data_IF_968749406459
#
_entry.id   IF_968749406459
#
_cell.length_a   1.000
_cell.length_b   1.000
_cell.length_c   1.000
_cell.angle_alpha   90.00
_cell.angle_beta   90.00
_cell.angle_gamma   90.00
#
_symmetry.space_group_name_H-M   'P 1'
#
loop_
_entity.id
_entity.type
_entity.pdbx_description
1 polymer ?
#
# COMPACT_ATOMS: atom_id res chain seq x y z
N UNK A 1 38.73 -43.30 28.68
CA UNK A 1 37.80 -42.63 29.27
C UNK A 1 37.17 -42.35 27.92
N UNK A 2 36.07 -43.56 27.73
CA UNK A 2 34.99 -42.93 26.41
C UNK A 2 33.63 -43.38 26.89
N UNK A 3 32.99 -42.16 27.51
CA UNK A 3 31.78 -42.30 27.23
C UNK A 3 30.85 -43.28 27.10
N UNK A 4 31.04 -44.74 26.72
CA UNK A 4 29.68 -45.30 25.67
C UNK A 4 28.46 -45.42 26.65
N UNK A 5 27.41 -44.40 26.01
CA UNK A 5 26.12 -44.36 26.11
C UNK A 5 25.52 -45.43 25.79
N UNK A 6 25.18 -46.76 26.86
CA UNK A 6 24.90 -47.82 26.48
C UNK A 6 23.23 -47.37 25.99
N UNK A 7 23.20 -47.74 24.91
CA UNK A 7 21.88 -47.32 23.94
C UNK A 7 20.55 -48.34 23.89
N UNK A 8 21.02 -49.61 24.68
CA UNK A 8 20.55 -50.41 25.20
C UNK A 8 19.13 -50.58 26.24
N UNK A 9 19.08 -49.44 27.12
CA UNK A 9 17.97 -48.85 27.85
C UNK A 9 17.66 -47.40 27.53
N UNK A 10 17.97 -46.90 26.70
CA UNK A 10 16.73 -45.96 26.02
C UNK A 10 15.63 -46.29 26.02
N UNK A 11 14.78 -45.57 27.21
CA UNK A 11 13.39 -45.75 27.26
C UNK A 11 13.00 -45.17 25.55
N UNK A 12 12.40 -46.15 24.76
CA UNK A 12 11.65 -45.50 23.61
C UNK A 12 11.16 -44.30 23.32
N UNK A 13 9.99 -44.47 24.62
CA UNK A 13 9.54 -42.96 25.13
C UNK A 13 10.32 -41.87 24.57
N UNK A 14 11.35 -41.49 25.71
CA UNK A 14 12.09 -40.15 25.62
C UNK A 14 12.76 -40.25 24.37
N UNK A 15 12.77 -40.97 23.48
CA UNK A 15 13.90 -40.81 21.98
C UNK A 15 12.68 -40.29 21.30
N UNK A 16 11.28 -40.51 21.38
CA UNK A 16 10.40 -40.40 20.43
C UNK A 16 9.93 -38.61 21.21
N UNK A 17 9.65 -38.36 22.41
CA UNK A 17 9.64 -36.93 23.34
C UNK A 17 10.84 -35.98 22.32
N UNK A 18 11.97 -36.81 22.41
CA UNK A 18 13.11 -35.85 22.28
C UNK A 18 12.99 -35.51 20.54
N UNK A 19 13.25 -36.81 19.41
CA UNK A 19 12.82 -36.45 17.95
C UNK A 19 11.80 -35.55 17.97
N UNK A 20 10.10 -35.32 18.12
CA UNK A 20 8.95 -34.38 18.17
C UNK A 20 9.46 -33.42 18.90
N UNK A 21 10.23 -32.73 20.16
CA UNK A 21 10.66 -31.76 20.24
C UNK A 21 11.82 -31.29 19.23
N UNK A 22 12.77 -31.83 18.92
CA UNK A 22 13.60 -31.32 17.66
C UNK A 22 12.90 -30.78 16.28
N UNK A 23 12.10 -32.22 15.90
CA UNK A 23 11.04 -31.42 15.18
C UNK A 23 10.51 -30.27 15.16
N UNK A 24 9.53 -29.82 16.48
CA UNK A 24 9.04 -28.47 16.57
C UNK A 24 9.90 -27.36 16.44
N UNK A 25 10.93 -27.65 17.07
CA UNK A 25 12.16 -26.82 17.48
C UNK A 25 12.34 -26.17 15.71
N UNK A 26 12.61 -27.02 14.53
CA UNK A 26 13.04 -26.89 13.23
C UNK A 26 11.78 -26.11 12.84
N UNK A 27 10.57 -27.10 13.06
CA UNK A 27 9.41 -25.54 12.48
C UNK A 27 9.63 -24.25 12.59
N UNK A 28 9.65 -24.12 14.31
CA UNK A 28 9.18 -23.07 14.86
C UNK A 28 10.60 -22.24 14.30
N UNK A 29 11.85 -22.51 13.95
CA UNK A 29 12.93 -22.43 13.43
C UNK A 29 12.54 -21.50 12.21
N UNK A 30 12.25 -22.16 11.27
CA UNK A 30 11.84 -22.03 9.84
C UNK A 30 10.90 -21.04 10.13
N UNK A 31 9.71 -20.90 10.35
CA UNK A 31 8.55 -19.98 10.53
C UNK A 31 9.88 -18.70 11.11
N UNK A 32 10.03 -18.57 12.45
CA UNK A 32 10.89 -17.67 12.45
C UNK A 32 12.06 -16.41 11.32
N UNK A 33 12.62 -17.22 11.21
CA UNK A 33 13.80 -17.04 9.93
C UNK A 33 12.90 -16.46 8.54
N UNK A 34 11.81 -17.27 8.13
CA UNK A 34 10.81 -16.75 6.59
C UNK A 34 10.28 -15.46 6.99
N UNK A 35 9.35 -14.98 8.55
CA UNK A 35 8.63 -13.53 8.69
C UNK A 35 10.02 -12.65 8.99
N UNK A 36 11.58 -13.03 9.14
CA UNK A 36 12.64 -12.04 9.19
C UNK A 36 12.78 -12.27 7.82
N UNK A 37 12.85 -12.70 6.62
CA UNK A 37 13.28 -12.60 5.38
C UNK A 37 12.12 -11.93 4.80
N UNK A 38 10.84 -11.98 4.97
CA UNK A 38 10.08 -10.94 3.92
C UNK A 38 9.95 -9.65 5.31
N UNK A 39 9.89 -9.35 6.29
CA UNK A 39 9.91 -8.23 6.90
C UNK A 39 11.64 -7.35 6.09
N UNK A 40 12.17 -7.79 6.14
CA UNK A 40 13.26 -7.40 5.56
C UNK A 40 13.40 -7.10 4.28
N UNK A 41 12.95 -8.10 3.57
CA UNK A 41 11.75 -7.66 1.98
C UNK A 41 11.18 -6.67 1.64
N UNK A 42 10.25 -6.35 2.75
CA UNK A 42 9.18 -5.63 2.63
C UNK A 42 10.27 -4.15 2.86
N UNK A 43 10.62 -3.79 4.13
CA UNK A 43 11.13 -2.76 4.67
C UNK A 43 12.31 -2.31 3.52
N UNK A 44 13.30 -3.21 2.85
CA UNK A 44 14.03 -2.73 1.50
C UNK A 44 13.01 -2.12 0.44
N UNK A 45 12.16 -2.58 0.00
CA UNK A 45 11.01 -2.52 -1.10
C UNK A 45 10.19 -1.16 -0.74
N UNK A 46 9.88 -0.62 0.45
CA UNK A 46 9.22 0.46 0.93
C UNK A 46 9.87 1.76 1.41
N UNK A 47 11.61 1.58 1.87
CA UNK A 47 12.26 2.32 1.66
C UNK A 47 12.84 2.53 0.76
N UNK A 48 13.18 1.78 -0.71
CA UNK A 48 13.12 2.30 -2.12
C UNK A 48 11.96 2.98 -2.36
N UNK A 49 10.89 2.52 -2.81
CA UNK A 49 9.55 3.20 -3.03
C UNK A 49 9.57 4.60 -2.64
N UNK A 50 9.72 4.99 -1.28
CA UNK A 50 9.41 6.12 -0.92
C UNK A 50 10.55 7.55 -1.24
N UNK A 51 11.84 6.58 -1.20
CA UNK A 51 12.90 7.65 -2.10
C UNK A 51 12.69 7.61 -3.02
N UNK A 52 12.20 6.91 -4.00
CA UNK A 52 11.74 6.87 -5.61
C UNK A 52 10.49 8.33 -5.61
N UNK A 53 9.69 7.83 -4.86
CA UNK A 53 8.36 9.26 -4.80
C UNK A 53 8.61 10.45 -4.11
N UNK A 54 9.16 10.22 -3.07
CA UNK A 54 10.35 11.77 -2.38
C UNK A 54 10.80 12.79 -4.06
N UNK A 55 11.54 12.04 -4.58
CA UNK A 55 12.62 12.61 -5.55
C UNK A 55 11.76 12.50 -7.02
N UNK A 56 11.25 11.61 -7.21
CA UNK A 56 11.27 11.32 -9.11
C UNK A 56 9.50 11.81 -9.29
N UNK A 57 8.69 11.29 -8.30
CA UNK A 57 7.32 11.26 -8.17
C UNK A 57 6.07 11.55 -7.35
N UNK A 58 7.16 12.97 -7.16
CA UNK A 58 6.33 13.67 -5.88
C UNK A 58 4.97 14.51 -6.50
N UNK A 59 4.03 14.12 -5.72
CA UNK A 59 2.58 14.08 -6.36
C UNK A 59 2.30 15.45 -5.76
N UNK A 60 2.68 16.34 -4.86
CA UNK A 60 2.09 17.82 -5.16
C UNK A 60 2.97 18.94 -5.60
N UNK A 61 3.92 18.56 -6.00
CA UNK A 61 4.93 18.65 -7.59
C UNK A 61 4.38 18.32 -8.86
N UNK A 62 4.48 17.46 -8.88
CA UNK A 62 3.16 16.76 -10.02
C UNK A 62 1.92 18.13 -10.18
N UNK A 63 1.07 17.73 -9.68
CA UNK A 63 -0.62 18.63 -9.60
C UNK A 63 -0.09 20.21 -9.85
N UNK A 64 0.85 20.83 -8.77
CA UNK A 64 1.53 22.19 -9.27
C UNK A 64 1.99 22.88 -10.65
N UNK A 65 2.49 21.54 -11.30
CA UNK A 65 3.16 21.75 -12.79
C UNK A 65 2.22 22.11 -13.40
N UNK A 66 0.90 20.98 -13.34
CA UNK A 66 -0.01 20.41 -14.30
C UNK A 66 -0.87 21.71 -14.04
N UNK A 67 -1.17 22.34 -12.90
CA UNK A 67 -1.87 23.44 -12.53
C UNK A 67 -1.79 24.57 -13.23
N UNK A 68 -0.55 24.69 -12.98
CA UNK A 68 0.18 26.31 -13.48
C UNK A 68 0.77 26.02 -15.28
N UNK A 69 0.52 24.86 -15.74
CA UNK A 69 1.58 25.25 -16.87
C UNK A 69 0.82 23.72 -17.85
N UNK A 70 0.53 23.03 -17.59
CA UNK A 70 -0.01 22.08 -18.33
C UNK A 70 -1.53 21.66 -18.77
N UNK A 71 -2.04 22.12 -18.28
CA UNK A 71 -3.86 22.26 -18.19
C UNK A 71 -3.92 23.03 -19.86
N UNK A 72 -4.89 22.44 -20.87
CA UNK A 72 -5.65 22.89 -21.72
C UNK A 72 -6.89 24.00 -21.27
N UNK A 73 -7.92 22.82 -20.39
CA UNK A 73 -8.48 23.73 -19.76
C UNK A 73 -8.81 23.58 -18.12
N UNK A 74 -9.89 24.39 -17.48
CA UNK A 74 -9.79 23.92 -16.04
C UNK A 74 -10.12 22.75 -15.59
N UNK A 75 -10.78 21.57 -16.61
CA UNK A 75 -11.27 20.53 -16.23
C UNK A 75 -10.88 19.53 -15.79
N UNK A 76 -10.75 19.12 -14.16
CA UNK A 76 -9.70 18.11 -14.13
C UNK A 76 -9.77 16.69 -14.31
N UNK A 77 -9.69 16.41 -15.78
CA UNK A 77 -9.23 15.53 -16.61
C UNK A 77 -8.12 15.21 -17.07
N UNK A 78 -7.71 13.92 -17.46
CA UNK A 78 -6.08 13.84 -18.00
C UNK A 78 -6.17 14.03 -19.51
N UNK A 79 -7.60 14.00 -19.59
CA UNK A 79 -8.05 14.24 -21.61
C UNK A 79 -7.68 16.34 -21.63
N UNK A 80 -7.61 16.72 -20.91
CA UNK A 80 -7.68 18.31 -20.26
C UNK A 80 -6.04 18.51 -20.29
N UNK A 81 -5.24 17.70 -20.27
CA UNK A 81 -3.58 18.05 -20.10
C UNK A 81 -2.88 17.98 -21.81
N UNK A 82 -2.23 19.44 -21.94
CA UNK A 82 -1.11 19.18 -22.93
C UNK A 82 -0.37 18.14 -23.05
N UNK A 83 0.08 17.62 -24.37
CA UNK A 83 0.90 16.59 -24.61
C UNK A 83 2.19 15.89 -23.48
N UNK A 84 2.83 17.61 -22.96
CA UNK A 84 3.98 17.29 -21.90
C UNK A 84 3.21 16.67 -20.84
N UNK A 85 2.40 17.39 -20.46
CA UNK A 85 1.19 16.93 -18.89
C UNK A 85 0.89 15.33 -18.89
N UNK A 86 0.72 14.70 -20.28
CA UNK A 86 0.17 13.39 -20.66
C UNK A 86 1.42 12.49 -20.07
N UNK A 87 2.26 13.35 -20.82
CA UNK A 87 3.33 12.24 -20.59
C UNK A 87 4.10 12.24 -19.02
N UNK A 88 3.89 13.14 -18.60
CA UNK A 88 4.09 13.24 -16.92
C UNK A 88 3.80 12.56 -16.17
N UNK A 89 1.94 12.42 -16.27
CA UNK A 89 1.08 11.66 -15.63
C UNK A 89 0.80 10.13 -16.35
N UNK A 90 1.47 9.87 -17.40
CA UNK A 90 1.44 8.39 -17.47
C UNK A 90 2.64 7.56 -16.73
N UNK A 91 4.03 8.11 -17.03
CA UNK A 91 4.80 7.98 -15.87
C UNK A 91 4.59 7.86 -14.52
N UNK A 92 4.05 8.93 -13.95
CA UNK A 92 3.50 9.04 -12.74
C UNK A 92 2.79 7.54 -12.24
N UNK A 93 1.70 7.43 -12.91
CA UNK A 93 0.46 6.94 -12.91
C UNK A 93 0.90 5.39 -12.66
N UNK A 94 1.51 5.07 -14.33
CA UNK A 94 2.49 3.90 -14.25
C UNK A 94 3.30 3.23 -13.02
N UNK A 95 4.06 3.85 -12.48
CA UNK A 95 5.00 3.90 -11.51
C UNK A 95 4.17 3.02 -10.53
N UNK A 96 3.28 3.88 -9.87
CA UNK A 96 2.05 3.60 -8.77
C UNK A 96 1.40 2.18 -9.32
N UNK A 97 1.21 1.82 -10.58
CA UNK A 97 0.54 0.95 -11.15
C UNK A 97 1.22 -0.81 -11.14
N UNK A 98 2.25 -0.40 -10.85
CA UNK A 98 3.38 -1.43 -10.78
C UNK A 98 3.85 -1.55 -9.64
N UNK A 99 4.13 -0.32 -8.41
CA UNK A 99 4.93 -0.83 -7.51
C UNK A 99 3.62 -0.96 -5.83
N UNK A 100 2.34 -0.60 -6.61
CA UNK A 100 1.68 -0.23 -5.29
C UNK A 100 1.23 -1.65 -4.64
N UNK A 101 0.88 -3.02 -6.17
CA UNK A 101 0.37 -3.78 -5.87
C UNK A 101 1.36 -5.09 -5.06
N UNK A 102 2.15 -4.53 -5.52
CA UNK A 102 3.88 -5.15 -4.75
C UNK A 102 3.83 -5.09 -3.78
N UNK A 103 3.86 -3.53 -3.01
CA UNK A 103 3.93 -2.73 -1.88
C UNK A 103 2.51 -3.90 -0.75
N UNK A 104 1.59 -3.99 -1.20
CA UNK A 104 0.53 -4.44 -0.47
C UNK A 104 0.47 -6.28 -0.28
N UNK A 105 0.88 -6.73 -1.45
CA UNK A 105 1.56 -7.98 -1.43
C UNK A 105 2.51 -8.59 -0.46
N UNK A 106 3.53 -7.79 -0.46
CA UNK A 106 4.86 -7.90 0.37
C UNK A 106 4.20 -7.63 1.41
N UNK A 107 3.57 -6.52 1.86
CA UNK A 107 2.97 -6.56 3.44
C UNK A 107 1.89 -7.54 3.79
N UNK A 108 1.17 -8.15 3.05
CA UNK A 108 0.42 -9.20 3.17
C UNK A 108 1.51 -10.01 4.58
N UNK A 109 2.59 -10.71 3.94
CA UNK A 109 3.28 -11.34 4.50
C UNK A 109 3.84 -10.99 5.93
N UNK A 110 3.74 -10.12 6.78
CA UNK A 110 4.16 -9.53 7.91
C UNK A 110 3.29 -9.13 8.06
N UNK A 111 1.87 -9.24 8.03
CA UNK A 111 0.35 -9.06 8.78
C UNK A 111 -0.33 -10.60 9.36
N UNK A 112 -0.78 -10.04 10.33
CA UNK A 112 -1.43 -11.54 10.62
C UNK A 112 -2.61 -11.76 9.78
N UNK A 113 -3.19 -11.25 8.88
CA UNK A 113 -4.06 -11.62 7.89
C UNK A 113 -3.05 -12.35 6.39
N UNK A 114 -2.40 -12.89 5.73
CA UNK A 114 -1.49 -12.92 5.23
C UNK A 114 -2.08 -13.70 3.99
N UNK A 115 -3.82 -14.03 3.98
CA UNK A 115 -4.53 -14.19 2.52
C UNK A 115 -4.77 -13.28 1.77
N UNK A 116 -5.20 -11.41 2.70
CA UNK A 116 -4.80 -10.43 2.16
C UNK A 116 -3.43 -9.58 1.41
N UNK A 117 -3.65 -10.45 0.14
CA UNK A 117 -2.38 -9.51 -1.09
C UNK A 117 -3.13 -8.59 -1.90
N UNK A 118 -4.15 -8.32 -1.95
CA UNK A 118 -4.33 -7.65 -3.21
C UNK A 118 -4.85 -6.40 -3.24
N UNK A 119 -4.31 -5.09 -3.77
CA UNK A 119 -4.29 -3.57 -3.37
C UNK A 119 -6.07 -3.85 -4.41
N UNK A 120 -7.00 -2.83 -3.68
CA UNK A 120 -7.90 -2.09 -4.50
C UNK A 120 -8.15 -0.87 -4.19
N UNK A 121 -8.41 0.09 -5.31
CA UNK A 121 -8.20 1.12 -5.22
C UNK A 121 -9.90 1.55 -5.46
N UNK A 122 -10.67 2.42 -4.71
CA UNK A 122 -12.15 2.64 -5.07
C UNK A 122 -12.42 3.87 -4.88
N UNK A 123 -13.55 4.34 -5.71
CA UNK A 123 -14.05 5.52 -5.95
C UNK A 123 -15.58 5.24 -5.16
N UNK A 124 -15.62 5.67 -4.35
CA UNK A 124 -17.19 6.48 -3.70
C UNK A 124 -17.78 7.03 -3.59
N UNK A 125 -19.20 7.44 -4.16
CA UNK A 125 -20.08 8.80 -3.83
C UNK A 125 -20.17 9.00 -2.74
N UNK A 126 -21.10 10.12 -2.56
CA UNK A 126 -21.23 10.76 -0.91
C UNK A 126 -21.75 9.51 0.22
N UNK A 127 -22.95 8.27 -0.73
CA UNK A 127 -22.99 7.60 0.56
C UNK A 127 -22.37 6.39 0.43
N UNK A 128 -21.01 6.36 0.14
CA UNK A 128 -20.18 5.37 0.30
C UNK A 128 -20.43 4.34 -0.95
N UNK A 129 -21.18 4.32 -1.68
CA UNK A 129 -21.34 3.51 -2.68
C UNK A 129 -19.83 3.30 -3.74
N UNK A 130 -19.60 2.60 -3.61
CA UNK A 130 -18.56 2.21 -5.18
C UNK A 130 -19.34 2.05 -6.28
N UNK A 131 -18.84 3.42 -6.73
CA UNK A 131 -18.86 3.84 -8.42
C UNK A 131 -17.98 3.19 -8.94
N UNK A 132 -16.76 2.91 -8.38
CA UNK A 132 -15.40 2.28 -9.73
C UNK A 132 -14.25 1.38 -8.93
N UNK A 133 -13.54 0.81 -9.00
CA UNK A 133 -13.17 -0.09 -9.04
C UNK A 133 -11.83 -0.68 -9.48
N UNK A 134 -10.35 -0.20 -9.21
CA UNK A 134 -9.18 -0.06 -9.82
C UNK A 134 -8.34 -1.69 -8.99
N UNK A 135 -7.76 -2.13 -9.72
CA UNK A 135 -7.52 -3.57 -9.49
C UNK A 135 -6.28 -3.51 -10.85
N UNK A 136 -4.76 -4.39 -10.11
CA UNK A 136 -3.99 -4.80 -10.87
C UNK A 136 -3.80 -5.10 -12.43
N UNK A 137 -4.92 -5.79 -12.67
CA UNK A 137 -5.45 -5.99 -13.60
C UNK A 137 -6.21 -4.91 -14.67
N UNK A 138 -6.50 -3.63 -14.26
CA UNK A 138 -6.89 -2.73 -15.08
C UNK A 138 -5.33 -1.86 -15.50
N UNK A 139 -4.09 -2.11 -14.75
CA UNK A 139 -3.21 -1.10 -15.31
C UNK A 139 -3.28 0.18 -15.25
N UNK A 140 -2.41 1.01 -15.61
CA UNK A 140 -2.38 2.43 -15.81
C UNK A 140 -3.85 2.76 -16.24
N UNK A 141 -4.23 2.15 -17.34
CA UNK A 141 -5.65 2.84 -18.28
C UNK A 141 -6.77 2.50 -17.43
N UNK A 142 -7.06 1.71 -16.43
CA UNK A 142 -7.68 1.99 -15.27
C UNK A 142 -7.75 3.35 -14.68
N UNK A 143 -6.72 3.81 -14.22
CA UNK A 143 -6.44 5.34 -13.61
C UNK A 143 -7.27 6.21 -14.78
N UNK A 144 -6.39 6.27 -16.00
CA UNK A 144 -6.94 7.30 -16.52
C UNK A 144 -8.64 7.63 -17.04
N UNK A 145 -8.89 5.79 -17.42
CA UNK A 145 -10.79 5.70 -17.61
C UNK A 145 -11.47 6.41 -16.35
N UNK A 146 -10.90 6.12 -14.95
CA UNK A 146 -11.75 7.07 -13.98
C UNK A 146 -11.10 8.55 -13.73
N UNK A 147 -10.14 8.89 -13.95
CA UNK A 147 -10.17 10.30 -14.18
C UNK A 147 -10.67 11.49 -14.87
N UNK A 148 -10.51 10.55 -16.26
CA UNK A 148 -11.52 11.59 -17.05
C UNK A 148 -12.77 11.11 -16.86
N UNK A 149 -13.38 10.06 -16.15
CA UNK A 149 -14.97 9.86 -16.38
C UNK A 149 -15.46 10.57 -14.87
N UNK A 150 -14.76 10.83 -13.62
CA UNK A 150 -14.99 11.33 -12.04
C UNK A 150 -14.33 12.39 -12.69
N UNK A 151 -13.58 13.38 -13.21
CA UNK A 151 -13.06 14.22 -13.17
C UNK A 151 -12.14 14.56 -11.99
N UNK A 152 -11.08 13.82 -11.53
CA UNK A 152 -10.21 13.15 -10.24
C UNK A 152 -9.28 13.14 -10.68
N UNK A 153 -8.22 14.03 -11.60
CA UNK A 153 -7.11 13.75 -11.52
C UNK A 153 -6.07 14.17 -10.45
N UNK A 154 -6.30 15.57 -10.08
CA UNK A 154 -5.57 16.08 -9.00
C UNK A 154 -5.79 15.19 -8.06
N UNK A 155 -6.66 14.93 -7.58
CA UNK A 155 -7.11 14.07 -6.44
C UNK A 155 -6.82 12.79 -6.52
N UNK A 156 -6.60 12.41 -7.65
CA UNK A 156 -6.02 10.74 -7.82
C UNK A 156 -4.31 11.00 -7.22
N UNK A 157 -3.73 11.90 -8.16
CA UNK A 157 -2.45 11.95 -7.76
C UNK A 157 -1.81 12.09 -6.34
N UNK A 158 -2.88 13.17 -5.64
CA UNK A 158 -2.48 12.97 -4.59
C UNK A 158 -2.48 11.89 -3.68
N UNK A 159 -3.61 11.53 -3.92
CA UNK A 159 -3.55 10.27 -3.08
C UNK A 159 -2.84 9.37 -3.14
N UNK A 160 -2.21 8.95 -4.75
CA UNK A 160 -1.38 7.92 -4.66
C UNK A 160 -0.04 8.39 -4.03
N UNK A 161 0.03 9.33 -4.20
CA UNK A 161 1.57 9.91 -3.17
C UNK A 161 1.31 9.44 -1.76
N UNK A 162 0.48 9.55 -1.12
CA UNK A 162 0.18 9.57 0.09
C UNK A 162 -0.27 8.23 0.93
N UNK A 163 -0.32 7.34 0.10
CA UNK A 163 -1.17 5.89 -0.09
C UNK A 163 0.15 4.78 0.17
N UNK A 164 1.17 5.07 0.05
CA UNK A 164 2.08 4.20 0.55
C UNK A 164 2.99 4.17 1.70
N UNK A 165 2.47 5.12 2.24
CA UNK A 165 2.44 5.54 3.73
C UNK A 165 1.44 4.73 4.65
N UNK A 166 0.30 5.15 4.25
CA UNK A 166 -1.18 4.43 5.02
C UNK A 166 -0.78 3.15 4.85
N UNK A 167 -0.93 2.57 3.75
CA UNK A 167 -0.28 1.11 3.46
C UNK A 167 0.67 0.69 4.46
N UNK A 168 2.13 1.38 4.16
CA UNK A 168 2.81 0.80 5.77
C UNK A 168 2.93 1.12 6.80
N UNK A 169 1.63 1.74 7.28
CA UNK A 169 1.57 1.97 9.05
C UNK A 169 -0.18 1.10 9.06
N UNK A 170 -0.96 0.66 8.04
CA UNK A 170 -1.84 -0.28 7.87
C UNK A 170 -3.22 0.32 8.56
N UNK A 171 -2.95 1.77 8.03
CA UNK A 171 -4.36 2.82 8.53
C UNK A 171 -5.10 2.90 7.49
N UNK A 172 -6.31 3.21 7.36
CA UNK A 172 -7.44 3.42 6.38
C UNK A 172 -7.45 4.67 6.17
N UNK A 173 -7.16 4.86 4.66
CA UNK A 173 -7.06 6.31 4.21
C UNK A 173 -8.32 6.41 3.09
N UNK A 174 -9.22 7.70 3.31
CA UNK A 174 -10.01 7.75 2.50
C UNK A 174 -9.73 9.63 2.12
N UNK A 175 -9.82 10.25 1.32
CA UNK A 175 -9.70 11.33 0.21
C UNK A 175 -10.92 12.02 0.12
N UNK A 176 -11.14 12.85 0.48
CA UNK A 176 -12.50 13.37 -0.30
C UNK A 176 -12.44 14.39 -1.59
N UNK A 177 -12.79 14.57 -3.12
CA UNK A 177 -12.18 15.80 -3.56
C UNK A 177 -13.58 16.71 -2.90
N UNK A 178 -13.27 17.88 -2.99
CA UNK A 178 -13.83 19.08 -2.58
C UNK A 178 -14.63 19.12 -3.94
N UNK A 179 -14.41 19.02 -4.47
CA UNK A 179 -15.52 19.85 -6.35
C UNK A 179 -16.25 18.81 -6.56
N UNK A 180 -16.24 17.66 -6.59
CA UNK A 180 -17.61 16.88 -6.78
C UNK A 180 -18.20 16.03 -5.60
N UNK A 181 -17.50 15.84 -4.35
CA UNK A 181 -17.81 15.07 -2.88
C UNK A 181 -17.47 13.56 -3.45
N UNK A 182 -17.03 13.07 -4.15
CA UNK A 182 -16.20 11.72 -4.61
C UNK A 182 -15.18 11.85 -3.58
N UNK A 183 -15.07 10.67 -3.12
CA UNK A 183 -14.19 9.69 -2.05
C UNK A 183 -13.44 8.83 -2.82
N UNK A 184 -11.80 8.85 -2.56
CA UNK A 184 -10.82 8.21 -2.98
C UNK A 184 -10.85 7.07 -1.32
N UNK A 185 -10.85 5.87 -1.03
CA UNK A 185 -10.43 5.07 -0.71
C UNK A 185 -9.69 3.51 -1.07
N UNK A 186 -8.71 2.83 -0.17
CA UNK A 186 -8.11 1.53 -0.54
C UNK A 186 -8.92 0.26 -0.05
N UNK A 187 -8.70 -1.03 -0.19
CA UNK A 187 -8.98 -1.71 0.71
C UNK A 187 -7.78 -2.97 0.16
N UNK A 188 -7.34 -3.72 1.09
CA UNK A 188 -6.63 -4.85 0.50
C UNK A 188 -7.18 -6.24 0.91
N UNK A 189 -7.36 -7.01 -0.15
CA UNK A 189 -8.49 -7.85 -0.20
C UNK A 189 -7.78 -9.36 -0.92
N UNK A 190 -8.86 -10.65 -0.20
CA UNK A 190 -7.84 -11.74 -0.89
C UNK A 190 -8.49 -11.65 -2.88
N UNK A 191 -9.06 -11.47 -2.66
CA UNK A 191 -10.17 -11.46 -3.98
C UNK A 191 -10.65 -9.88 -4.60
N UNK A 192 -9.76 -9.23 -5.45
CA UNK A 192 -10.73 -8.20 -6.21
C UNK A 192 -12.35 -8.28 -6.08
N UNK A 193 -12.40 -9.18 -6.86
CA UNK A 193 -13.95 -9.60 -7.55
C UNK A 193 -15.12 -9.20 -6.35
N UNK A 194 -14.45 -9.56 -4.99
CA UNK A 194 -15.70 -9.92 -3.91
C UNK A 194 -15.74 -8.82 -2.82
N UNK A 195 -15.93 -7.44 -3.85
CA UNK A 195 -15.76 -6.24 -2.66
C UNK A 195 -17.35 -6.09 -2.74
N UNK A 196 -17.69 -5.56 -1.13
CA UNK A 196 -19.39 -4.98 -0.75
C UNK A 196 -19.18 -3.27 -1.81
N UNK A 197 -20.19 -3.53 -2.08
CA UNK A 197 -20.96 -2.56 -3.23
C UNK A 197 -21.21 -1.45 -2.04
N UNK A 198 -21.17 -1.20 -0.55
CA UNK A 198 -20.88 -0.10 0.15
C UNK A 198 -19.79 0.02 0.93
N UNK A 199 -19.66 1.00 1.02
CA UNK A 199 -18.03 1.00 2.17
C UNK A 199 -18.00 1.87 3.08
N UNK A 200 -18.45 1.51 4.14
CA UNK A 200 -18.59 2.36 5.48
C UNK A 200 -17.43 2.82 6.22
N UNK A 201 -16.80 4.30 6.66
CA UNK A 201 -15.87 4.63 7.30
C UNK A 201 -15.86 3.64 8.61
N UNK A 202 -14.60 3.22 8.77
CA UNK A 202 -14.18 2.21 9.67
C UNK A 202 -14.11 2.70 10.96
N UNK A 203 -14.55 2.64 12.22
CA UNK A 203 -14.28 3.05 13.47
C UNK A 203 -12.75 2.59 13.49
N UNK A 204 -11.72 3.30 13.88
CA UNK A 204 -10.59 2.86 14.34
C UNK A 204 -10.11 2.68 15.69
N UNK A 205 -9.72 1.10 15.50
CA UNK A 205 -9.03 0.79 17.25
C UNK A 205 -7.44 1.92 17.68
N UNK A 206 -7.50 1.43 19.21
CA UNK A 206 -6.55 2.47 19.22
C UNK A 206 -4.95 2.22 19.03
N UNK A 207 -4.98 1.03 18.19
CA UNK A 207 -3.70 1.03 17.64
C UNK A 207 -3.64 1.70 16.35
N UNK A 208 -5.17 1.61 15.61
CA UNK A 208 -4.83 2.24 13.79
C UNK A 208 -4.92 4.00 14.13
N UNK A 209 -5.48 4.42 15.74
CA UNK A 209 -5.61 6.19 15.93
C UNK A 209 -3.66 6.48 16.08
N UNK A 210 -2.95 5.55 17.10
CA UNK A 210 -1.71 5.78 17.45
C UNK A 210 -0.83 5.55 15.84
N UNK A 211 -1.10 4.50 15.14
CA UNK A 211 -0.63 4.73 13.59
C UNK A 211 -0.82 5.93 12.55
N UNK A 212 -2.19 6.80 13.06
CA UNK A 212 -2.93 7.92 12.40
C UNK A 212 -1.94 9.08 12.52
N UNK A 213 -1.75 8.88 13.53
CA UNK A 213 -0.81 10.13 14.21
C UNK A 213 0.34 9.87 13.91
N UNK A 214 1.00 9.00 13.73
CA UNK A 214 2.17 8.79 13.25
C UNK A 214 2.47 9.33 11.60
N UNK A 215 1.38 8.61 11.01
CA UNK A 215 1.21 9.27 9.35
C UNK A 215 1.10 10.89 9.24
N UNK A 216 0.17 11.68 10.25
CA UNK A 216 0.39 12.94 10.35
C UNK A 216 1.61 13.69 10.82
N UNK A 217 1.82 13.34 11.34
CA UNK A 217 3.75 13.59 11.98
C UNK A 217 4.85 13.22 11.08
N UNK A 218 4.49 12.37 10.46
CA UNK A 218 5.69 11.94 9.21
C UNK A 218 5.07 13.10 8.16
N UNK A 219 4.35 13.34 8.02
CA UNK A 219 3.56 14.35 6.88
C UNK A 219 4.53 15.37 7.29
N UNK A 220 3.66 15.96 8.66
CA UNK A 220 4.28 17.23 9.18
C UNK A 220 6.10 17.43 8.58
N UNK A 221 6.87 16.49 9.33
CA UNK A 221 8.32 16.39 9.30
C UNK A 221 8.65 16.24 7.41
N UNK A 222 8.00 15.74 6.61
CA UNK A 222 8.10 15.70 4.91
C UNK A 222 8.44 17.17 4.85
N UNK A 223 6.77 17.97 5.27
CA UNK A 223 6.62 19.42 4.84
C UNK A 223 7.51 20.21 5.16
N UNK A 224 8.04 20.24 6.50
CA UNK A 224 9.25 21.16 6.80
C UNK A 224 10.63 20.68 6.30
N UNK A 225 11.17 19.85 5.48
CA UNK A 225 12.02 19.27 5.16
C UNK A 225 12.14 19.87 3.67
N UNK A 226 10.83 19.81 3.04
CA UNK A 226 10.64 20.54 1.74
C UNK A 226 11.01 22.22 1.80
N UNK A 227 10.21 22.38 2.95
CA UNK A 227 10.30 24.20 3.34
C UNK A 227 11.64 24.48 3.58
N UNK A 228 12.57 23.81 3.92
CA UNK A 228 13.62 24.17 4.28
C UNK A 228 15.05 24.36 2.73
N UNK A 229 14.03 23.78 1.81
CA UNK A 229 14.85 23.09 0.58
C UNK A 229 15.06 24.04 -0.15
N UNK A 230 13.39 24.70 -0.48
CA UNK A 230 13.13 25.80 -1.14
C UNK A 230 13.83 27.22 -0.73
#
# INVERSE_FOLDING_TARGET
>A
MVFLVNIGELNWTLIIILAVGFIALMIFLAIMINKGKYAARYKRFYKKMDRMITKKYNGNLLNEVLINSQMKDERNMYKSLKGKGKRLVRKYFDYYTKNLPELAFLKSFISSDKKKGQLVILFLNELDKVIFRWDKSKKMRGFIKSVNKYQMLTPLIGYLYELPLHIHEGVPYRMTNHDNGLILSYDIVKSAKHIKRKQKPKKLSKKELKAQERVQSTKLKKSQKASKKA
#
